data_IF_687127509758
#
_entry.id   IF_687127509758
#
_cell.length_a   1.000
_cell.length_b   1.000
_cell.length_c   1.000
_cell.angle_alpha   90.00
_cell.angle_beta   90.00
_cell.angle_gamma   90.00
#
_symmetry.space_group_name_H-M   'P 1'
#
loop_
_entity.id
_entity.type
_entity.pdbx_description
1 polymer ?
#
# COMPACT_ATOMS: atom_id res chain seq x y z
N UNK A 1 -6.67 -7.29 -37.94
CA UNK A 1 -7.37 -6.41 -36.93
C UNK A 1 -6.53 -6.26 -35.93
N UNK A 2 -4.92 -5.94 -35.19
CA UNK A 2 -4.43 -5.77 -33.69
C UNK A 2 -4.28 -4.65 -34.10
N UNK A 3 -3.56 -4.30 -35.25
CA UNK A 3 -3.09 -2.92 -35.57
C UNK A 3 -4.03 -1.79 -35.05
N UNK A 4 -5.32 -1.95 -35.38
CA UNK A 4 -6.34 -0.75 -35.09
C UNK A 4 -6.32 -0.83 -34.28
N UNK A 5 -6.59 -1.97 -33.59
CA UNK A 5 -7.00 -2.19 -31.61
C UNK A 5 -5.72 -1.19 -30.74
N UNK A 6 -4.39 -1.44 -31.17
CA UNK A 6 -3.42 -0.99 -30.87
C UNK A 6 -3.78 0.63 -31.11
N UNK A 7 -3.83 0.91 -32.35
CA UNK A 7 -4.17 2.38 -32.81
C UNK A 7 -5.08 3.06 -31.94
N UNK A 8 -6.43 2.38 -31.42
CA UNK A 8 -8.00 3.11 -30.90
C UNK A 8 -7.46 3.07 -29.30
N UNK A 9 -6.47 1.85 -28.58
CA UNK A 9 -6.23 2.15 -27.75
C UNK A 9 -5.23 3.20 -27.37
N UNK A 10 -4.20 3.06 -28.11
CA UNK A 10 -3.17 4.12 -28.10
C UNK A 10 -3.92 5.66 -27.99
N UNK A 11 -4.95 6.07 -28.95
CA UNK A 11 -5.62 7.25 -29.81
C UNK A 11 -6.18 7.37 -27.99
N UNK A 12 -6.97 6.86 -27.33
CA UNK A 12 -8.02 6.91 -25.96
C UNK A 12 -6.84 7.13 -24.76
N UNK A 13 -5.65 6.46 -25.16
CA UNK A 13 -4.66 6.95 -23.55
C UNK A 13 -4.18 8.45 -23.86
N UNK A 14 -4.12 8.82 -25.13
CA UNK A 14 -2.95 10.09 -25.22
C UNK A 14 -4.38 11.41 -25.27
N UNK A 15 -5.13 10.97 -25.58
CA UNK A 15 -6.53 11.75 -25.72
C UNK A 15 -7.71 11.96 -25.13
N UNK A 16 -7.82 10.69 -23.88
CA UNK A 16 -8.79 10.38 -23.74
C UNK A 16 -9.95 10.26 -24.20
N UNK A 17 -9.82 9.70 -25.50
CA UNK A 17 -11.28 9.43 -26.90
C UNK A 17 -11.83 8.31 -26.32
N UNK A 18 -12.90 8.54 -25.86
CA UNK A 18 -14.29 7.73 -25.51
C UNK A 18 -14.41 6.91 -26.32
N UNK A 19 -14.55 7.29 -27.96
CA UNK A 19 -14.92 6.91 -29.04
C UNK A 19 -13.77 5.54 -29.94
N UNK A 20 -12.64 6.40 -29.56
CA UNK A 20 -11.51 5.14 -29.62
C UNK A 20 -11.64 3.84 -28.51
N UNK A 21 -11.73 4.53 -27.53
CA UNK A 21 -12.11 3.00 -26.39
C UNK A 21 -12.51 2.18 -26.64
N UNK A 22 -14.12 2.96 -27.29
CA UNK A 22 -15.10 2.43 -27.39
C UNK A 22 -15.17 1.24 -28.96
N UNK A 23 -14.50 1.84 -29.92
CA UNK A 23 -14.27 1.04 -31.15
C UNK A 23 -13.11 0.19 -30.71
N UNK A 24 -12.19 0.29 -30.35
CA UNK A 24 -11.01 -0.96 -29.72
C UNK A 24 -11.77 -2.32 -29.18
N UNK A 25 -13.05 -1.30 -28.16
CA UNK A 25 -13.59 -2.65 -27.53
C UNK A 25 -14.48 -3.34 -28.15
N UNK A 26 -15.37 -2.67 -29.31
CA UNK A 26 -15.71 -3.75 -30.20
C UNK A 26 -15.00 -4.35 -31.00
N UNK A 27 -14.23 -4.15 -31.32
CA UNK A 27 -13.28 -4.65 -32.50
C UNK A 27 -12.92 -6.56 -31.69
N UNK A 28 -12.32 -5.92 -30.19
CA UNK A 28 -11.85 -7.11 -29.90
C UNK A 28 -13.14 -8.18 -29.32
N UNK A 29 -14.51 -7.05 -28.74
CA UNK A 29 -15.65 -8.66 -28.78
C UNK A 29 -16.24 -9.49 -29.91
N UNK A 30 -16.07 -8.61 -30.91
CA UNK A 30 -16.49 -9.06 -32.16
C UNK A 30 -15.34 -10.29 -32.80
N UNK A 31 -14.10 -10.14 -32.46
CA UNK A 31 -13.46 -11.03 -32.65
C UNK A 31 -13.58 -12.45 -31.77
N UNK A 32 -13.65 -12.43 -30.69
CA UNK A 32 -14.33 -13.28 -29.16
C UNK A 32 -15.83 -13.99 -28.95
N UNK A 33 -16.55 -13.49 -29.74
CA UNK A 33 -17.49 -14.29 -30.45
C UNK A 33 -17.62 -14.67 -31.60
N UNK A 34 -16.70 -15.02 -32.16
CA UNK A 34 -16.55 -15.61 -33.79
C UNK A 34 -17.55 -15.20 -34.95
N UNK A 35 -17.97 -13.74 -34.93
CA UNK A 35 -18.82 -13.52 -35.84
C UNK A 35 -17.86 -12.81 -36.94
N UNK A 36 -16.63 -12.64 -36.98
CA UNK A 36 -16.19 -12.76 -39.21
C UNK A 36 -16.05 -14.01 -38.81
N UNK A 37 -16.64 -14.35 -39.93
CA UNK A 37 -16.55 -15.27 -40.83
C UNK A 37 -15.80 -15.99 -41.92
N UNK A 38 -14.59 -15.54 -41.28
CA UNK A 38 -13.43 -15.96 -42.02
C UNK A 38 -12.23 -15.92 -41.62
N UNK A 39 -12.26 -15.89 -40.00
CA UNK A 39 -10.97 -15.74 -39.31
C UNK A 39 -10.24 -16.53 -38.46
N UNK A 40 -9.94 -17.62 -38.35
CA UNK A 40 -8.87 -18.65 -37.74
C UNK A 40 -7.74 -17.72 -37.62
N UNK A 41 -7.41 -17.13 -38.84
CA UNK A 41 -6.37 -16.07 -38.97
C UNK A 41 -6.00 -14.70 -38.05
N UNK A 42 -7.33 -14.02 -37.86
CA UNK A 42 -7.43 -12.77 -36.81
C UNK A 42 -6.73 -12.77 -35.73
N UNK A 43 -6.13 -13.56 -35.13
CA UNK A 43 -5.85 -13.85 -33.47
C UNK A 43 -5.32 -12.22 -33.24
N UNK A 44 -5.93 -11.45 -32.00
CA UNK A 44 -5.07 -10.69 -31.49
C UNK A 44 -4.88 -11.01 -30.37
N UNK A 45 -3.18 -10.92 -29.74
CA UNK A 45 -2.77 -10.84 -28.40
C UNK A 45 -3.44 -10.45 -26.85
N UNK A 46 -3.38 -11.59 -26.31
CA UNK A 46 -3.90 -11.30 -24.69
C UNK A 46 -3.98 -10.19 -24.28
N UNK A 47 -2.86 -9.39 -24.43
CA UNK A 47 -2.12 -8.13 -23.53
C UNK A 47 -3.47 -7.16 -23.99
N UNK A 48 -4.06 -7.32 -24.96
CA UNK A 48 -5.06 -6.32 -25.67
C UNK A 48 -6.41 -6.26 -25.33
N UNK A 49 -7.03 -7.63 -24.16
CA UNK A 49 -7.95 -7.30 -23.22
C UNK A 49 -7.76 -6.69 -22.08
N UNK A 50 -6.42 -6.79 -21.60
CA UNK A 50 -6.28 -6.04 -20.41
C UNK A 50 -5.73 -4.47 -20.63
N UNK A 51 -5.15 -4.37 -21.44
CA UNK A 51 -5.12 -2.80 -22.02
C UNK A 51 -6.47 -2.31 -22.18
N UNK A 52 -7.08 -3.20 -23.05
CA UNK A 52 -8.23 -2.35 -22.99
C UNK A 52 -9.36 -2.20 -21.38
N UNK A 53 -8.86 -3.03 -20.56
CA UNK A 53 -9.69 -3.25 -19.57
C UNK A 53 -9.54 -1.69 -18.47
N UNK A 54 -7.98 -2.29 -18.81
CA UNK A 54 -7.03 -1.18 -17.45
C UNK A 54 -7.76 0.51 -17.95
N UNK A 55 -7.45 0.50 -19.42
CA UNK A 55 -7.87 1.95 -19.98
C UNK A 55 -9.87 1.99 -19.56
N UNK A 56 -10.66 1.36 -20.10
CA UNK A 56 -12.00 1.18 -19.88
C UNK A 56 -11.91 1.68 -18.41
N UNK A 57 -11.21 1.27 -17.38
CA UNK A 57 -11.40 1.09 -15.94
C UNK A 57 -11.10 2.51 -15.64
N UNK A 58 -9.90 3.46 -15.80
CA UNK A 58 -9.68 4.83 -15.38
C UNK A 58 -10.47 5.85 -16.06
N UNK A 59 -10.94 5.66 -17.47
CA UNK A 59 -11.90 6.14 -18.18
C UNK A 59 -13.25 6.41 -17.40
N UNK A 60 -13.89 5.64 -16.60
CA UNK A 60 -14.93 5.46 -15.68
C UNK A 60 -16.18 4.40 -16.77
N UNK A 61 -15.56 3.37 -17.19
CA UNK A 61 -16.52 2.53 -17.95
C UNK A 61 -15.71 0.71 -17.12
N UNK A 62 -16.76 0.52 -16.06
CA UNK A 62 -16.47 -0.72 -15.66
C UNK A 62 -16.69 -1.69 -15.86
N UNK A 63 -18.05 -1.70 -16.63
CA UNK A 63 -18.89 -2.54 -17.26
C UNK A 63 -18.12 -3.24 -18.55
N UNK A 64 -17.76 -2.13 -19.21
CA UNK A 64 -16.35 -2.59 -20.39
C UNK A 64 -15.13 -2.91 -19.87
N UNK A 65 -14.33 -2.60 -18.71
CA UNK A 65 -13.02 -3.29 -18.01
C UNK A 65 -13.49 -4.90 -17.95
N UNK A 66 -14.93 -4.84 -16.75
CA UNK A 66 -15.44 -5.87 -16.72
C UNK A 66 -15.56 -6.82 -17.13
N UNK A 67 -16.39 -6.88 -18.82
CA UNK A 67 -16.52 -7.65 -19.89
C UNK A 67 -15.28 -8.00 -20.67
N UNK A 68 -14.49 -7.44 -20.97
CA UNK A 68 -12.96 -7.12 -21.15
C UNK A 68 -11.77 -8.44 -20.29
N UNK A 69 -11.88 -8.40 -18.75
CA UNK A 69 -11.62 -9.14 -18.14
C UNK A 69 -12.11 -11.02 -18.21
N UNK A 70 -13.11 -10.71 -18.17
CA UNK A 70 -13.86 -11.84 -18.60
C UNK A 70 -13.45 -12.76 -19.91
N UNK A 71 -13.24 -11.95 -20.77
CA UNK A 71 -13.25 -12.49 -22.27
C UNK A 71 -11.41 -13.02 -21.80
N UNK A 72 -10.54 -12.36 -20.94
CA UNK A 72 -9.38 -12.73 -21.24
C UNK A 72 -8.95 -13.85 -20.21
N UNK A 73 -9.98 -13.89 -19.42
CA UNK A 73 -9.70 -15.39 -18.34
C UNK A 73 -10.15 -16.63 -18.84
N UNK A 74 -11.02 -16.05 -19.75
CA UNK A 74 -11.98 -17.55 -20.33
C UNK A 74 -11.06 -18.34 -21.48
N UNK A 75 -10.64 -17.30 -22.02
CA UNK A 75 -9.56 -17.66 -23.12
C UNK A 75 -7.60 -18.62 -22.95
N UNK A 76 -8.28 -19.10 -21.60
CA UNK A 76 -6.51 -19.66 -20.74
C UNK A 76 -5.52 -18.70 -21.27
N UNK A 77 -5.55 -17.47 -20.69
CA UNK A 77 -4.08 -16.55 -20.77
C UNK A 77 -2.65 -16.62 -20.77
N UNK A 78 -1.43 -16.40 -21.08
CA UNK A 78 -0.27 -17.28 -21.17
C UNK A 78 -0.27 -16.72 -19.59
N UNK A 79 0.67 -16.94 -18.49
CA UNK A 79 1.42 -16.56 -17.45
C UNK A 79 2.71 -15.96 -17.80
N UNK A 80 2.22 -14.76 -18.12
CA UNK A 80 2.95 -13.50 -18.40
C UNK A 80 2.40 -12.09 -17.10
N UNK A 81 3.63 -11.07 -17.28
CA UNK A 81 2.72 -9.96 -16.83
C UNK A 81 1.08 -9.42 -17.10
N UNK A 82 0.71 -9.81 -17.77
CA UNK A 82 -0.49 -9.63 -18.10
C UNK A 82 -1.45 -10.33 -17.14
N UNK A 83 -1.36 -11.48 -16.99
CA UNK A 83 -1.97 -12.28 -15.81
C UNK A 83 -1.99 -11.47 -14.74
N UNK A 84 -0.90 -10.44 -14.02
CA UNK A 84 -1.15 -10.04 -13.02
C UNK A 84 -1.68 -8.81 -13.08
N UNK A 85 -1.39 -8.01 -14.09
CA UNK A 85 -2.38 -7.05 -14.30
C UNK A 85 -3.60 -7.12 -14.45
N UNK A 86 -4.10 -8.15 -15.04
CA UNK A 86 -5.74 -8.08 -15.38
C UNK A 86 -6.43 -8.88 -14.21
N UNK A 87 -5.64 -9.86 -12.93
CA UNK A 87 -5.95 -9.24 -11.63
C UNK A 87 -6.22 -8.12 -10.68
N UNK A 88 -5.15 -6.85 -11.15
CA UNK A 88 -4.97 -6.30 -10.38
C UNK A 88 -6.02 -4.96 -11.27
N UNK A 89 -6.44 -5.08 -12.56
CA UNK A 89 -7.60 -4.54 -13.04
C UNK A 89 -8.67 -4.91 -12.59
N UNK A 90 -8.80 -6.29 -12.31
CA UNK A 90 -10.34 -6.75 -11.81
C UNK A 90 -9.79 -6.34 -10.52
N UNK A 91 -9.51 -6.40 -8.89
CA UNK A 91 -9.46 -6.08 -7.96
C UNK A 91 -10.03 -4.67 -7.70
N UNK A 92 -9.63 -3.50 -8.71
CA UNK A 92 -10.00 -2.23 -8.71
C UNK A 92 -11.80 -2.40 -9.23
N UNK A 93 -12.15 -3.01 -9.91
CA UNK A 93 -13.53 -3.26 -9.64
C UNK A 93 -14.71 -3.46 -8.71
N UNK A 94 -13.90 -4.10 -7.65
CA UNK A 94 -14.15 -3.82 -6.15
C UNK A 94 -14.05 -3.27 -5.34
N UNK A 95 -13.85 -2.28 -5.50
CA UNK A 95 -13.41 -0.73 -4.63
C UNK A 95 -14.70 -0.29 -3.72
N UNK A 96 -14.08 -0.76 -2.49
CA UNK A 96 -15.51 -0.32 -1.39
C UNK A 96 -15.47 1.00 -1.04
N UNK A 97 -16.75 1.12 -1.50
CA UNK A 97 -16.95 3.03 -0.85
C UNK A 97 -17.42 3.59 0.06
N UNK A 98 -17.44 2.83 1.10
CA UNK A 98 -17.14 2.29 2.62
C UNK A 98 -17.02 1.16 3.09
N UNK A 99 -16.64 1.23 4.12
CA UNK A 99 -16.96 0.12 5.06
C UNK A 99 -18.50 -0.62 5.81
N UNK A 100 -19.22 0.10 5.27
CA UNK A 100 -20.08 -0.97 5.05
C UNK A 100 -20.12 -2.35 3.77
N UNK A 101 -19.12 -1.81 3.06
CA UNK A 101 -19.27 -2.43 1.46
C UNK A 101 -17.86 -3.58 1.94
N UNK A 102 -18.15 -4.50 3.01
CA UNK A 102 -17.50 -5.74 3.22
C UNK A 102 -17.32 -6.75 2.23
N UNK A 103 -18.16 -6.84 1.73
CA UNK A 103 -18.38 -8.30 0.23
C UNK A 103 -17.35 -7.87 -0.57
N UNK A 104 -17.45 -6.27 -1.20
CA UNK A 104 -16.81 -5.60 -1.86
C UNK A 104 -15.23 -5.71 -1.92
N UNK A 105 -14.87 -5.44 -0.40
CA UNK A 105 -13.31 -5.28 0.01
C UNK A 105 -13.05 -7.26 -0.07
N UNK A 106 -13.91 -7.62 0.08
CA UNK A 106 -13.15 -8.79 -0.01
C UNK A 106 -12.91 -9.53 -0.96
N UNK A 107 -13.80 -9.30 -1.92
CA UNK A 107 -13.28 -9.43 -3.18
C UNK A 107 -12.28 -8.71 -3.88
N UNK A 108 -12.32 -7.31 -3.60
CA UNK A 108 -10.61 -6.62 -4.36
C UNK A 108 -9.57 -7.55 -3.46
N UNK A 109 -9.56 -7.93 -2.25
CA UNK A 109 -8.37 -8.57 -1.65
C UNK A 109 -8.04 -9.82 -1.87
N UNK A 110 -9.05 -10.72 -2.67
CA UNK A 110 -8.61 -11.82 -3.05
C UNK A 110 -7.71 -11.47 -4.38
N UNK A 111 -8.40 -10.63 -5.29
CA UNK A 111 -8.04 -10.37 -6.17
C UNK A 111 -6.63 -10.04 -6.21
N UNK A 112 -6.44 -8.88 -5.70
CA UNK A 112 -5.28 -8.39 -5.31
C UNK A 112 -4.45 -9.82 -4.55
N UNK A 113 -4.27 -10.29 -3.90
CA UNK A 113 -3.53 -11.08 -3.35
C UNK A 113 -3.19 -12.19 -4.49
N UNK A 114 -4.16 -12.72 -5.72
CA UNK A 114 -3.67 -13.15 -6.71
C UNK A 114 -2.42 -12.67 -7.26
N UNK A 115 -2.27 -11.01 -7.25
CA UNK A 115 -1.24 -10.35 -7.79
C UNK A 115 -0.02 -10.14 -7.27
N UNK A 116 -0.05 -10.91 -6.24
CA UNK A 116 1.00 -11.05 -4.74
C UNK A 116 1.78 -12.12 -4.89
N UNK A 117 0.69 -13.37 -4.51
CA UNK A 117 0.74 -14.87 -4.79
C UNK A 117 1.96 -14.94 -6.47
N UNK A 118 1.06 -14.29 -7.64
CA UNK A 118 1.85 -14.76 -9.02
C UNK A 118 3.40 -14.12 -8.92
N UNK A 119 3.36 -12.92 -8.30
CA UNK A 119 4.86 -12.01 -8.51
C UNK A 119 5.30 -13.00 -7.65
N UNK A 120 5.34 -13.00 -6.81
CA UNK A 120 5.93 -13.88 -5.89
C UNK A 120 7.15 -14.97 -6.38
N UNK A 121 5.96 -15.77 -7.21
CA UNK A 121 6.57 -17.19 -8.00
C UNK A 121 7.53 -16.57 -9.15
N UNK A 122 7.85 -15.04 -9.46
CA UNK A 122 8.83 -14.67 -10.52
C UNK A 122 9.39 -13.52 -10.04
N UNK A 123 10.94 -13.10 -10.08
CA UNK A 123 11.22 -12.16 -9.87
C UNK A 123 11.05 -10.93 -10.82
N UNK A 124 11.11 -11.70 -12.17
CA UNK A 124 11.10 -10.50 -13.25
C UNK A 124 9.43 -9.21 -12.93
N UNK A 125 8.45 -10.07 -11.94
CA UNK A 125 7.40 -9.76 -12.00
C UNK A 125 6.73 -8.84 -10.39
N UNK A 126 8.26 -8.84 -9.72
CA UNK A 126 7.88 -8.06 -8.50
C UNK A 126 7.64 -6.91 -8.38
N UNK A 127 8.03 -5.74 -9.55
CA UNK A 127 7.02 -4.52 -9.91
C UNK A 127 5.50 -4.34 -9.57
N UNK A 128 4.73 -5.85 -9.70
CA UNK A 128 3.78 -5.74 -9.73
C UNK A 128 3.26 -5.90 -8.10
N UNK A 129 3.93 -6.37 -7.31
CA UNK A 129 3.83 -6.42 -5.94
C UNK A 129 3.99 -4.30 -5.45
N UNK A 130 4.57 -3.86 -5.58
CA UNK A 130 4.59 -2.59 -5.66
C UNK A 130 3.41 -1.52 -6.26
N UNK A 131 2.73 -2.37 -7.51
CA UNK A 131 1.88 -1.27 -7.47
C UNK A 131 0.99 -2.16 -7.25
N UNK A 132 0.41 -3.19 -6.76
CA UNK A 132 -0.53 -3.80 -6.16
C UNK A 132 -0.83 -3.22 -4.65
N UNK A 133 0.64 -2.80 -3.86
CA UNK A 133 0.52 -1.94 -2.66
C UNK A 133 0.15 -0.71 -2.69
N UNK A 134 0.49 -0.19 -3.58
CA UNK A 134 0.05 1.49 -3.95
C UNK A 134 -1.29 1.56 -4.26
N UNK A 135 -2.06 0.61 -4.92
CA UNK A 135 -3.38 0.44 -5.25
C UNK A 135 -4.41 0.37 -3.89
N UNK A 136 -3.48 -0.83 -3.27
CA UNK A 136 -4.20 -1.47 -1.63
C UNK A 136 -4.10 -0.40 -0.89
N UNK A 137 -3.28 0.86 -1.01
CA UNK A 137 -3.59 1.89 -0.20
C UNK A 137 -4.56 2.62 -0.31
N UNK A 138 -4.37 2.99 -1.75
CA UNK A 138 -4.97 3.94 -2.23
C UNK A 138 -6.71 4.29 -1.75
N UNK A 139 -7.04 2.14 -1.95
CA UNK A 139 -8.66 1.76 -2.15
C UNK A 139 -9.04 1.30 -0.65
N UNK A 140 -8.00 1.03 0.31
CA UNK A 140 -8.39 0.80 1.19
C UNK A 140 -8.60 2.05 2.90
N UNK A 141 -8.36 3.56 1.73
CA UNK A 141 -8.56 4.51 2.66
C UNK A 141 -9.90 4.67 3.93
N UNK A 142 -10.81 4.12 3.32
CA UNK A 142 -11.86 3.86 4.31
C UNK A 142 -12.09 3.03 5.48
N UNK A 143 -10.91 2.41 5.30
CA UNK A 143 -10.81 1.14 6.57
C UNK A 143 -9.65 1.97 7.86
N UNK A 144 -8.76 3.29 7.14
CA UNK A 144 -7.78 3.64 8.28
C UNK A 144 -8.34 4.60 9.28
N UNK A 145 -9.87 4.59 9.47
CA UNK A 145 -10.11 5.02 10.84
C UNK A 145 -10.21 4.02 11.49
N UNK A 146 -9.88 4.51 12.98
CA UNK A 146 -10.13 3.92 14.30
C UNK A 146 -11.14 3.01 14.48
N UNK A 147 -11.02 1.61 14.87
CA UNK A 147 -12.08 0.54 15.13
C UNK A 147 -12.26 -0.14 13.70
N UNK A 148 -11.64 0.23 12.56
CA UNK A 148 -11.92 -0.66 11.11
C UNK A 148 -10.44 -0.96 10.75
N UNK A 149 -9.62 -0.64 11.76
CA UNK A 149 -8.13 -1.25 10.90
C UNK A 149 -8.00 -2.87 11.13
N UNK A 150 -8.08 -3.35 11.63
CA UNK A 150 -8.63 -5.08 12.31
C UNK A 150 -8.78 -5.53 10.92
N UNK A 151 -9.59 -5.06 9.66
CA UNK A 151 -9.90 -5.07 8.76
C UNK A 151 -8.44 -5.78 7.73
N UNK A 152 -7.49 -4.83 7.59
CA UNK A 152 -6.36 -4.61 7.05
C UNK A 152 -5.29 -5.32 7.50
N UNK A 153 -5.56 -6.24 8.63
CA UNK A 153 -4.22 -7.38 9.34
C UNK A 153 -3.92 -8.14 8.33
N UNK A 154 -5.13 -8.98 7.71
CA UNK A 154 -4.92 -10.27 6.84
C UNK A 154 -4.28 -10.43 5.14
N UNK A 155 -4.47 -8.86 5.05
CA UNK A 155 -3.59 -8.11 3.37
C UNK A 155 -2.52 -7.69 4.13
N UNK A 156 -2.21 -7.23 4.79
CA UNK A 156 -1.24 -6.39 5.26
C UNK A 156 -0.20 -7.27 5.57
N UNK A 157 -0.52 -8.23 6.44
CA UNK A 157 0.48 -9.45 6.71
C UNK A 157 1.13 -10.33 5.77
N UNK A 158 0.28 -10.05 4.95
CA UNK A 158 0.97 -10.83 3.05
C UNK A 158 2.08 -10.07 2.52
N UNK A 159 1.14 -8.43 2.29
CA UNK A 159 2.04 -7.39 1.29
C UNK A 159 3.08 -7.16 1.91
N UNK A 160 3.20 -6.87 3.13
CA UNK A 160 4.55 -6.09 4.08
C UNK A 160 5.66 -7.05 4.03
N UNK A 161 5.48 -8.74 4.14
CA UNK A 161 6.73 -9.65 3.62
C UNK A 161 7.23 -9.18 2.44
N UNK A 162 5.99 -9.19 1.31
CA UNK A 162 6.65 -9.31 -0.22
C UNK A 162 7.04 -8.25 -0.48
N UNK A 163 6.75 -6.83 -0.05
CA UNK A 163 7.86 -5.89 -0.49
C UNK A 163 9.15 -5.68 0.37
N UNK A 164 9.75 -6.78 1.23
CA UNK A 164 10.80 -6.86 1.59
C UNK A 164 12.17 -7.37 0.67
N UNK A 165 11.41 -7.73 -0.51
CA UNK A 165 12.00 -8.05 -1.54
C UNK A 165 13.74 -7.59 -2.02
N UNK A 166 14.83 -7.77 -1.76
CA UNK A 166 16.00 -7.36 -2.12
C UNK A 166 15.78 -6.62 -3.72
N UNK A 167 14.95 -6.44 -4.42
CA UNK A 167 14.99 -6.15 -5.46
C UNK A 167 13.76 -4.97 -5.67
N UNK A 168 13.09 -4.87 -4.31
CA UNK A 168 11.88 -3.84 -4.44
C UNK A 168 12.80 -2.47 -3.71
N UNK A 169 12.70 -1.17 -4.43
CA UNK A 169 13.69 -0.33 -4.36
C UNK A 169 12.83 0.40 -3.37
N UNK A 170 11.94 0.75 -3.29
CA UNK A 170 11.12 1.48 -2.15
C UNK A 170 11.06 1.70 -0.76
N UNK A 171 12.64 1.23 -0.20
CA UNK A 171 12.08 1.36 1.62
C UNK A 171 11.16 2.05 2.39
N UNK A 172 10.86 3.46 1.47
CA UNK A 172 10.37 4.46 2.07
C UNK A 172 8.83 3.81 2.72
N UNK A 173 8.73 3.31 1.27
CA UNK A 173 7.00 3.01 1.05
C UNK A 173 6.94 1.60 1.99
N UNK A 174 7.81 0.84 2.30
CA UNK A 174 7.67 -0.23 2.45
C UNK A 174 7.60 0.03 4.45
N UNK A 175 8.47 0.97 4.71
CA UNK A 175 8.55 1.27 5.88
C UNK A 175 7.03 1.99 6.52
N UNK A 176 6.52 2.76 5.77
CA UNK A 176 5.01 3.28 5.17
C UNK A 176 3.93 1.89 5.95
N UNK A 177 4.10 1.05 4.97
CA UNK A 177 2.82 0.20 5.36
C UNK A 177 3.43 -1.07 6.54
N UNK A 178 4.67 -1.14 7.23
CA UNK A 178 4.97 -1.21 8.05
C UNK A 178 4.33 -0.93 9.20
N UNK A 179 4.12 0.74 9.36
CA UNK A 179 3.97 1.25 10.48
C UNK A 179 2.74 1.49 10.38
N UNK A 180 1.80 1.01 9.42
CA UNK A 180 0.46 1.02 9.56
C UNK A 180 -0.37 -0.49 9.64
N UNK A 181 0.76 -1.30 9.22
CA UNK A 181 0.52 -3.05 10.11
C UNK A 181 0.52 -2.57 11.66
N UNK A 182 1.57 -2.28 12.13
CA UNK A 182 1.55 -2.13 13.99
C UNK A 182 0.29 -1.30 14.13
N UNK A 183 0.11 -0.53 13.85
CA UNK A 183 -1.23 0.75 14.04
C UNK A 183 -2.32 -0.21 14.10
N UNK A 184 -2.41 -0.91 12.65
CA UNK A 184 -3.91 -2.25 12.84
C UNK A 184 -4.00 -2.72 13.89
N UNK A 185 -2.64 -3.48 14.21
CA UNK A 185 -2.15 -4.47 15.81
C UNK A 185 -2.84 -3.63 16.86
N UNK A 186 -2.28 -2.16 17.28
CA UNK A 186 -2.63 -1.71 17.85
C UNK A 186 -4.21 -1.18 18.20
N UNK A 187 -4.80 -0.97 17.29
CA UNK A 187 -5.90 -0.57 17.31
C UNK A 187 -6.98 -2.00 17.16
N UNK A 188 -6.88 -2.85 16.88
CA UNK A 188 -7.24 -4.55 17.10
C UNK A 188 -7.01 -5.15 18.66
N UNK A 189 -6.09 -4.37 19.39
CA UNK A 189 -5.86 -4.39 20.53
C UNK A 189 -4.84 -6.02 21.04
N UNK A 190 -4.10 -6.04 19.48
CA UNK A 190 -3.60 -7.76 19.51
C UNK A 190 -2.05 -6.92 20.01
N UNK A 191 -2.02 -7.13 21.07
CA UNK A 191 -0.20 -6.45 21.61
C UNK A 191 0.56 -7.64 21.60
N UNK A 192 0.50 -8.89 21.73
CA UNK A 192 1.42 -9.95 21.85
C UNK A 192 1.96 -9.36 20.08
N UNK A 193 1.44 -9.61 19.12
CA UNK A 193 1.99 -9.19 17.77
C UNK A 193 2.47 -7.70 17.46
N UNK A 194 1.91 -7.04 18.34
CA UNK A 194 2.41 -5.53 17.78
C UNK A 194 4.08 -5.59 18.65
N UNK A 195 4.29 -6.22 19.83
CA UNK A 195 5.04 -5.85 20.02
C UNK A 195 6.50 -6.98 19.28
N UNK A 196 5.54 -7.95 18.85
CA UNK A 196 6.80 -9.14 17.70
C UNK A 196 6.92 -8.30 16.84
N UNK A 197 6.01 -7.59 16.23
CA UNK A 197 6.29 -6.97 14.96
C UNK A 197 6.96 -5.62 14.93
N UNK A 198 6.80 -5.37 16.83
CA UNK A 198 7.36 -3.14 16.32
C UNK A 198 8.97 -3.83 16.51
N UNK A 199 9.65 -4.44 16.66
CA UNK A 199 11.13 -5.02 16.65
C UNK A 199 11.45 -5.25 15.42
N UNK A 200 10.78 -5.94 14.51
CA UNK A 200 11.02 -6.40 13.25
C UNK A 200 10.99 -5.12 12.30
N UNK A 201 9.77 -4.06 12.39
CA UNK A 201 9.88 -2.52 11.83
C UNK A 201 10.76 -1.92 12.40
N UNK A 202 11.10 -1.61 13.59
CA UNK A 202 11.83 -0.71 14.35
C UNK A 202 13.05 -0.86 13.46
N UNK A 203 13.96 -2.20 13.65
CA UNK A 203 15.25 -2.94 12.91
C UNK A 203 15.51 -2.32 11.52
N UNK A 204 14.38 -2.33 10.88
CA UNK A 204 13.95 -2.62 9.34
C UNK A 204 14.30 -0.44 8.97
N UNK A 205 13.67 0.11 9.38
CA UNK A 205 13.25 1.59 9.43
C UNK A 205 14.41 1.85 9.77
N UNK A 206 15.24 1.91 11.22
CA UNK A 206 16.29 2.08 11.54
C UNK A 206 17.73 1.89 10.53
N UNK A 207 17.36 0.93 9.78
CA UNK A 207 18.33 0.52 8.96
C UNK A 207 18.45 1.29 7.58
N UNK A 208 17.29 1.06 7.51
CA UNK A 208 17.32 1.56 5.31
C UNK A 208 16.24 3.06 5.59
N UNK A 209 15.58 3.17 6.23
CA UNK A 209 14.79 4.79 6.53
C UNK A 209 14.95 5.09 8.18
N UNK A 210 15.80 5.71 8.47
CA UNK A 210 16.39 6.21 9.27
C UNK A 210 15.62 7.64 9.64
N UNK A 211 15.31 8.27 8.71
CA UNK A 211 13.89 9.26 8.61
C UNK A 211 12.86 9.24 9.24
N UNK A 212 12.20 8.30 9.46
CA UNK A 212 10.94 7.86 10.13
C UNK A 212 11.21 6.69 11.09
N UNK A 213 12.26 6.61 11.46
CA UNK A 213 12.56 6.33 12.84
C UNK A 213 12.04 6.64 13.97
N UNK A 214 11.38 8.18 14.39
CA UNK A 214 11.16 9.16 14.71
C UNK A 214 9.58 8.77 15.18
N UNK A 215 8.96 7.81 14.10
CA UNK A 215 8.06 7.93 13.91
C UNK A 215 7.51 6.08 14.46
N UNK A 216 8.26 5.56 14.27
CA UNK A 216 8.02 4.24 14.75
C UNK A 216 8.38 4.24 16.65
N UNK A 217 9.52 5.36 16.64
CA UNK A 217 10.14 5.18 18.27
C UNK A 217 8.85 5.42 18.82
N UNK A 218 8.15 6.60 18.72
CA UNK A 218 7.22 7.64 19.48
C UNK A 218 5.75 6.90 19.46
N UNK A 219 5.38 5.54 18.47
CA UNK A 219 4.39 4.77 18.83
C UNK A 219 4.48 3.44 19.49
N UNK A 220 6.31 3.46 19.40
CA UNK A 220 6.51 2.06 20.72
C UNK A 220 6.43 2.35 21.97
N UNK A 221 7.30 3.57 22.05
CA UNK A 221 6.87 4.23 23.63
C UNK A 221 5.76 4.58 24.03
N UNK A 222 4.36 5.44 23.17
CA UNK A 222 3.08 5.77 23.36
C UNK A 222 3.21 3.98 23.74
N UNK A 223 2.22 3.33 23.47
CA UNK A 223 1.89 1.73 23.53
C UNK A 223 2.60 1.03 24.61
N UNK A 224 3.63 0.72 24.92
CA UNK A 224 4.78 0.54 25.44
C UNK A 224 5.20 -0.99 25.15
N UNK A 225 6.01 -0.80 23.47
CA UNK A 225 6.08 -1.55 23.17
C UNK A 225 7.50 -2.29 23.42
N UNK A 226 8.31 -1.53 23.81
CA UNK A 226 9.74 -1.80 23.73
C UNK A 226 10.16 -1.61 25.60
N UNK A 227 11.40 -2.33 25.83
CA UNK A 227 12.04 -2.52 27.39
C UNK A 227 12.34 -1.51 27.46
N UNK A 228 12.25 -1.10 28.73
CA UNK A 228 13.34 0.07 29.56
C UNK A 228 14.58 0.19 29.32
N UNK A 229 15.59 -0.92 28.84
CA UNK A 229 16.72 -0.48 29.01
C UNK A 229 16.72 0.11 27.27
N UNK A 230 16.29 -0.53 26.13
CA UNK A 230 16.65 -0.07 25.29
C UNK A 230 15.90 1.14 25.00
N UNK A 231 14.88 1.87 25.77
CA UNK A 231 14.41 3.33 26.05
C UNK A 231 15.71 4.32 26.24
N UNK A 232 16.10 4.11 27.00
CA UNK A 232 17.69 4.60 27.91
C UNK A 232 18.57 4.67 26.89
N UNK A 233 18.63 3.53 26.24
CA UNK A 233 20.08 3.82 25.04
C UNK A 233 19.73 4.14 23.76
N UNK A 234 18.22 4.59 23.24
CA UNK A 234 17.99 5.59 22.45
C UNK A 234 17.58 7.29 22.84
N UNK A 235 17.43 7.20 23.80
CA UNK A 235 17.04 8.41 24.66
C UNK A 235 18.57 9.01 25.15
N UNK A 236 19.21 8.39 25.56
CA UNK A 236 20.85 8.62 25.51
C UNK A 236 21.59 8.96 24.29
N UNK A 237 21.12 8.63 23.34
CA UNK A 237 21.52 8.43 21.80
C UNK A 237 21.39 9.72 21.15
N UNK A 238 19.98 9.92 21.39
CA UNK A 238 19.60 11.45 20.65
C UNK A 238 18.55 12.32 21.06
N UNK A 239 19.02 12.98 21.23
CA UNK A 239 17.93 14.38 21.54
C UNK A 239 16.78 14.45 21.67
N UNK A 240 16.82 14.18 19.76
CA UNK A 240 15.19 14.24 19.27
C UNK A 240 14.54 13.29 20.01
N UNK A 241 14.95 11.71 20.35
CA UNK A 241 13.83 10.51 21.18
C UNK A 241 13.83 10.99 22.09
N UNK A 242 14.91 11.60 22.83
CA UNK A 242 14.33 12.42 24.15
C UNK A 242 13.58 13.24 24.41
N UNK A 243 13.17 13.76 23.37
CA UNK A 243 12.03 14.88 23.43
C UNK A 243 10.90 14.28 23.11
N UNK A 244 10.74 12.83 21.92
CA UNK A 244 9.49 12.02 22.10
C UNK A 244 9.46 11.20 23.15
N UNK A 245 10.13 11.16 23.79
CA UNK A 245 9.83 10.00 24.97
C UNK A 245 9.56 10.96 26.02
N UNK A 246 9.94 11.89 26.33
CA UNK A 246 9.25 12.69 27.61
C UNK A 246 7.66 13.46 27.18
N UNK A 247 7.10 13.70 25.71
CA UNK A 247 6.22 13.48 25.28
C UNK A 247 5.34 12.55 25.62
N UNK A 248 5.83 11.63 25.11
CA UNK A 248 4.72 10.54 25.05
C UNK A 248 4.22 10.10 26.32
N UNK A 249 5.72 9.82 27.25
CA UNK A 249 5.37 9.68 28.32
C UNK A 249 3.86 10.81 29.58
N UNK A 250 4.31 11.99 29.13
CA UNK A 250 3.60 12.89 29.39
C UNK A 250 1.97 12.64 28.85
N UNK A 251 1.72 12.60 27.25
CA UNK A 251 0.34 11.89 27.31
C UNK A 251 -0.03 10.58 27.42
N UNK A 252 0.43 9.56 27.85
CA UNK A 252 0.30 8.70 28.50
C UNK A 252 -0.21 8.59 30.10
N UNK A 253 -0.05 9.71 30.58
CA UNK A 253 -0.32 10.37 32.04
C UNK A 253 -1.48 10.64 32.18
N UNK A 254 -1.81 12.09 30.66
CA UNK A 254 -3.04 12.15 30.05
C UNK A 254 -4.41 11.64 30.44
N UNK A 255 -4.12 10.62 29.06
CA UNK A 255 -4.99 9.72 28.87
C UNK A 255 -5.68 8.85 30.45
N UNK A 256 -4.58 8.49 31.59
CA UNK A 256 -5.38 8.58 32.88
C UNK A 256 -6.08 9.08 33.13
N UNK A 257 -6.06 10.66 32.94
CA UNK A 257 -7.09 11.35 33.57
C UNK A 257 -5.52 11.95 34.91
N UNK A 258 -4.66 11.89 34.92
CA UNK A 258 -3.54 11.92 35.35
C UNK A 258 -2.66 13.13 34.97
N UNK A 259 -2.50 14.50 35.54
CA UNK A 259 -1.83 15.45 35.14
C UNK A 259 -0.55 15.50 36.21
N UNK A 260 0.27 15.19 35.89
CA UNK A 260 1.83 15.12 36.32
C UNK A 260 2.00 16.36 37.21
N UNK A 261 2.56 16.22 38.40
CA UNK A 261 2.65 17.50 39.60
C UNK A 261 3.93 18.71 38.90
N UNK A 262 4.49 17.72 38.12
CA UNK A 262 5.69 18.15 37.73
C UNK A 262 5.94 18.68 35.74
N UNK A 263 4.92 18.39 35.18
CA UNK A 263 4.28 18.92 33.60
C UNK A 263 5.38 20.02 33.98
N UNK A 264 4.73 21.00 34.29
CA UNK A 264 5.61 22.23 33.90
C UNK A 264 7.24 22.30 33.78
N UNK A 265 7.92 21.65 34.96
CA UNK A 265 9.65 21.12 35.07
C UNK A 265 9.87 20.37 33.67
N UNK A 266 8.85 19.35 33.03
CA UNK A 266 9.20 18.38 32.35
C UNK A 266 9.30 19.47 31.15
N UNK A 267 8.18 19.97 30.88
CA UNK A 267 8.22 20.96 29.77
C UNK A 267 9.04 21.56 29.62
N UNK A 268 9.55 22.51 30.75
CA UNK A 268 10.44 23.46 30.49
C UNK A 268 11.90 22.59 30.46
N UNK A 269 12.31 21.59 30.47
CA UNK A 269 13.45 20.36 30.57
C UNK A 269 12.93 20.41 28.79
N UNK A 270 11.74 19.92 28.30
CA UNK A 270 12.03 19.44 26.68
C UNK A 270 12.26 21.02 25.78
N UNK A 271 11.96 21.88 26.33
CA UNK A 271 12.48 23.36 25.52
C UNK A 271 13.40 23.50 26.11
N UNK A 272 14.62 23.32 27.09
CA UNK A 272 15.81 23.17 27.12
C UNK A 272 16.72 22.50 26.20
N UNK A 273 15.91 21.32 26.13
CA UNK A 273 16.76 20.08 25.14
C UNK A 273 16.24 21.07 23.91
N UNK A 274 15.25 21.29 23.23
CA UNK A 274 15.39 22.07 22.05
C UNK A 274 15.73 22.94 21.60
N UNK A 275 16.01 23.82 22.50
CA UNK A 275 16.91 24.82 22.55
C UNK A 275 18.71 24.89 22.60
N UNK A 276 18.80 23.81 23.19
CA UNK A 276 20.69 23.49 22.79
C UNK A 276 20.66 22.54 21.95
N UNK A 277 19.95 21.80 21.27
CA UNK A 277 19.77 21.24 19.77
C UNK A 277 19.84 22.50 18.68
N UNK A 278 18.97 23.10 18.64
CA UNK A 278 19.37 24.55 18.06
C UNK A 278 20.38 25.35 17.86
N UNK A 279 20.86 25.22 18.79
CA UNK A 279 22.72 25.99 18.85
C UNK A 279 24.07 24.65 18.32
N UNK A 280 23.77 23.29 18.50
CA UNK A 280 24.83 22.68 17.65
C UNK A 280 24.73 22.40 16.40
N UNK A 281 23.12 23.07 16.05
CA UNK A 281 23.10 22.79 14.24
C UNK A 281 23.71 24.36 14.12
N UNK A 282 23.63 25.29 14.24
CA UNK A 282 24.10 26.28 13.87
C UNK A 282 25.63 26.70 14.28
N UNK A 283 26.50 25.17 14.79
CA UNK A 283 27.68 25.39 14.94
C UNK A 283 28.33 24.92 13.92
N UNK A 284 27.30 23.69 13.31
CA UNK A 284 28.39 22.99 12.22
C UNK A 284 28.07 23.67 10.71
N UNK A 285 27.13 24.18 10.65
CA UNK A 285 26.84 25.63 9.38
C UNK A 285 27.82 26.66 9.18
N UNK A 286 29.08 26.35 9.74
CA UNK A 286 30.28 27.36 10.07
C UNK A 286 31.19 27.09 9.90
#
# INVERSE_FOLDING_TARGET
MEIAIRQHLSDAERHLDVEALKSAYKLIKSANDGKSALDALESFSFDLYVMCAEQAYKMGFPEMSDDCLRMYFKGKPPVNQFLGRAYLCKSQLYTPVSTDNLEQFDKFIVHLLKVVDFALGNARYYFLIHNASVIYWRIVRPFLKPGFRHYLIPSLYQIVPALKHPIEQDKDWTAELMIELLECFLDASRTQEAIEFSSTAAAFIKEYVPGRYKQIFSIMVRYKLMEALDIEDEVESSANLNIIYKIQTIKLQLDKNEIPQDVDTELKTIYGILKGSRKRLNRKDR
#
